data_IF_271990677562
#
_entry.id   IF_271990677562
#
_cell.length_a   1.000
_cell.length_b   1.000
_cell.length_c   1.000
_cell.angle_alpha   90.00
_cell.angle_beta   90.00
_cell.angle_gamma   90.00
#
_symmetry.space_group_name_H-M   'P 1'
#
loop_
_entity.id
_entity.type
_entity.pdbx_description
1 polymer ?
#
# COMPACT_ATOMS: atom_id res chain seq x y z
N UNK A 1 25.70 -7.48 42.93
CA UNK A 1 26.14 -8.48 42.02
C UNK A 1 24.60 -8.62 41.57
N UNK A 2 23.88 -8.05 40.39
CA UNK A 2 23.04 -8.73 39.67
C UNK A 2 22.44 -9.97 39.40
N UNK A 3 21.89 -10.34 39.69
CA UNK A 3 21.36 -12.29 39.97
C UNK A 3 21.10 -12.45 38.41
N UNK A 4 21.20 -13.53 38.39
CA UNK A 4 21.55 -14.61 36.87
C UNK A 4 20.28 -15.05 36.58
N UNK A 5 19.18 -14.18 37.42
CA UNK A 5 17.66 -14.38 36.93
C UNK A 5 17.14 -12.82 36.54
N UNK A 6 18.24 -11.73 36.90
CA UNK A 6 17.68 -10.36 36.47
C UNK A 6 18.22 -10.55 34.90
N UNK A 7 19.31 -10.97 34.70
CA UNK A 7 19.88 -11.06 33.49
C UNK A 7 18.70 -11.92 32.44
N UNK A 8 18.56 -13.21 33.05
CA UNK A 8 17.33 -13.85 31.92
C UNK A 8 16.42 -13.33 31.60
N UNK A 9 15.51 -12.60 32.44
CA UNK A 9 14.60 -11.90 32.64
C UNK A 9 14.49 -10.68 31.33
N UNK A 10 15.85 -9.87 31.41
CA UNK A 10 15.98 -8.60 30.30
C UNK A 10 16.22 -8.89 29.28
N UNK A 11 16.98 -10.44 28.87
CA UNK A 11 17.06 -10.67 27.95
C UNK A 11 15.74 -11.59 27.50
N UNK A 12 15.03 -12.76 27.90
CA UNK A 12 13.40 -12.63 27.36
C UNK A 12 12.77 -11.00 26.67
N UNK A 13 12.96 -10.30 28.11
CA UNK A 13 12.07 -8.68 27.82
C UNK A 13 12.69 -7.49 26.51
N UNK A 14 13.65 -8.07 25.95
CA UNK A 14 14.19 -7.65 24.94
C UNK A 14 13.86 -8.52 23.41
N UNK A 15 14.05 -9.77 23.88
CA UNK A 15 13.76 -10.46 22.79
C UNK A 15 11.81 -10.19 22.52
N UNK A 16 10.88 -10.38 23.57
CA UNK A 16 9.67 -9.87 23.05
C UNK A 16 9.38 -8.53 22.12
N UNK A 17 10.28 -7.35 22.52
CA UNK A 17 10.59 -6.01 22.30
C UNK A 17 10.76 -6.10 20.92
N UNK A 18 11.86 -6.81 20.84
CA UNK A 18 12.24 -6.78 19.37
C UNK A 18 10.77 -7.80 18.04
N UNK A 19 10.14 -8.77 18.22
CA UNK A 19 8.77 -9.55 18.03
C UNK A 19 8.40 -7.96 17.84
N UNK A 20 7.86 -7.63 18.74
CA UNK A 20 6.60 -6.49 18.83
C UNK A 20 7.01 -5.14 17.86
N UNK A 21 8.34 -4.87 17.47
CA UNK A 21 9.23 -3.98 16.35
C UNK A 21 8.81 -4.17 15.02
N UNK A 22 8.91 -5.38 14.90
CA UNK A 22 9.37 -6.64 13.47
C UNK A 22 7.58 -6.53 13.37
N UNK A 23 6.75 -6.91 14.02
CA UNK A 23 4.86 -6.73 13.86
C UNK A 23 4.68 -5.51 13.08
N UNK A 24 4.84 -4.62 14.38
CA UNK A 24 4.69 -2.81 13.91
C UNK A 24 4.95 -2.60 12.80
N UNK A 25 6.77 -2.95 12.12
CA UNK A 25 7.42 -2.52 11.41
C UNK A 25 6.90 -3.40 9.86
N UNK A 26 6.50 -4.52 10.22
CA UNK A 26 5.73 -5.04 8.76
C UNK A 26 4.11 -4.22 8.65
N UNK A 27 3.32 -4.42 9.74
CA UNK A 27 2.04 -3.35 9.26
C UNK A 27 2.35 -2.10 9.10
N UNK A 28 3.31 -1.74 9.57
CA UNK A 28 3.71 -0.04 8.72
C UNK A 28 4.27 -0.10 7.46
N UNK A 29 5.12 -1.07 6.52
CA UNK A 29 5.15 -1.59 5.49
C UNK A 29 4.49 -1.85 4.17
N UNK A 30 3.10 -2.28 4.96
CA UNK A 30 1.59 -3.10 3.97
C UNK A 30 1.33 -1.34 3.76
N UNK A 31 1.03 -0.42 4.94
CA UNK A 31 0.58 0.75 5.16
C UNK A 31 0.85 2.06 4.44
N UNK A 32 2.07 1.91 4.40
CA UNK A 32 2.33 2.94 3.48
C UNK A 32 3.31 2.23 1.87
N UNK A 33 2.83 1.10 1.67
CA UNK A 33 3.15 0.62 0.68
C UNK A 33 2.55 1.72 -0.82
N UNK A 34 3.15 1.48 -1.90
CA UNK A 34 2.85 2.33 -2.65
C UNK A 34 2.78 1.57 -4.31
N UNK A 35 1.40 1.64 -4.61
CA UNK A 35 0.65 1.43 -5.87
C UNK A 35 2.35 1.59 -7.32
N UNK A 36 2.46 0.19 -7.59
CA UNK A 36 3.94 0.22 -8.50
C UNK A 36 3.38 0.88 -10.08
N UNK A 37 2.42 1.39 -10.49
CA UNK A 37 1.96 1.90 -12.01
C UNK A 37 1.50 3.45 -11.40
N UNK A 38 1.55 3.77 -9.98
CA UNK A 38 0.82 5.31 -10.19
C UNK A 38 2.17 5.99 -8.78
N UNK A 39 2.64 5.30 -8.12
CA UNK A 39 3.73 5.65 -7.16
C UNK A 39 2.75 6.47 -5.78
N UNK A 40 0.93 6.44 -5.98
CA UNK A 40 0.37 6.90 -4.79
C UNK A 40 0.45 5.82 -3.70
N UNK A 41 0.70 5.89 -2.52
CA UNK A 41 0.11 5.22 -1.08
C UNK A 41 -0.98 4.23 -1.51
N UNK A 42 -1.17 3.08 -1.59
CA UNK A 42 -1.75 1.64 -1.32
C UNK A 42 -3.56 2.23 -0.39
N UNK A 43 -2.94 3.05 1.00
CA UNK A 43 -3.79 2.69 1.90
C UNK A 43 -3.94 4.12 2.07
N UNK A 44 -3.65 5.40 0.96
CA UNK A 44 -4.05 6.72 1.13
C UNK A 44 -5.53 7.24 0.92
N UNK A 45 -6.27 8.12 1.02
CA UNK A 45 -7.45 8.50 0.80
C UNK A 45 -8.41 7.73 -0.58
N UNK A 46 -7.15 7.27 -1.80
CA UNK A 46 -8.08 7.31 -2.88
C UNK A 46 -7.54 5.56 -2.91
N UNK A 47 -6.81 5.60 -2.11
CA UNK A 47 -6.56 3.80 -1.75
C UNK A 47 -7.69 3.09 -1.61
N UNK A 48 -8.03 4.02 -0.09
CA UNK A 48 -9.09 3.57 0.85
C UNK A 48 -10.74 3.56 -0.07
N UNK A 49 -10.58 4.88 -0.63
CA UNK A 49 -12.02 4.68 -2.03
C UNK A 49 -11.80 3.62 -2.56
N UNK A 50 -10.68 3.20 -3.35
CA UNK A 50 -10.36 1.88 -4.06
C UNK A 50 -11.07 0.43 -3.73
N UNK A 51 -10.43 0.60 -2.32
CA UNK A 51 -11.24 -0.51 -1.31
C UNK A 51 -12.64 -0.91 -1.60
N UNK A 52 -13.05 0.38 -0.86
CA UNK A 52 -14.28 0.52 -0.77
C UNK A 52 -15.63 0.47 -1.78
N UNK A 53 -14.77 1.06 -3.00
CA UNK A 53 -15.64 0.92 -4.31
C UNK A 53 -15.41 -0.60 -5.34
N UNK A 54 -14.61 -1.15 -4.83
CA UNK A 54 -14.06 -2.18 -5.89
C UNK A 54 -13.19 -1.65 -6.83
N UNK A 55 -12.46 -0.33 -7.51
CA UNK A 55 -11.92 -0.09 -8.22
C UNK A 55 -10.39 -0.89 -8.38
N UNK A 56 -9.75 -0.96 -6.77
CA UNK A 56 -8.51 -2.06 -7.58
C UNK A 56 -8.92 -3.27 -7.85
N UNK A 57 -10.10 -3.97 -7.66
CA UNK A 57 -10.20 -5.08 -8.62
C UNK A 57 -10.30 -4.76 -9.83
N UNK A 58 -11.21 -4.03 -10.19
CA UNK A 58 -11.48 -3.70 -11.37
C UNK A 58 -9.62 -3.32 -12.41
N UNK A 59 -9.15 -2.53 -11.79
CA UNK A 59 -7.32 -2.51 -12.66
C UNK A 59 -6.86 -3.30 -12.85
N UNK A 60 -6.69 -4.35 -11.70
CA UNK A 60 -5.83 -5.69 -11.91
C UNK A 60 -6.52 -6.75 -13.12
N UNK A 61 -7.57 -6.47 -13.61
CA UNK A 61 -8.45 -7.20 -14.48
C UNK A 61 -8.38 -6.69 -16.18
N UNK A 62 -8.04 -5.31 -15.78
CA UNK A 62 -7.81 -4.12 -16.81
C UNK A 62 -6.23 -4.65 -17.33
N UNK A 63 -5.58 -4.37 -16.32
CA UNK A 63 -3.85 -4.67 -16.81
C UNK A 63 -3.75 -6.32 -17.75
N UNK A 64 -4.46 -7.36 -17.86
CA UNK A 64 -5.06 -7.92 -18.43
C UNK A 64 -5.70 -8.06 -20.00
N UNK A 65 -6.13 -6.99 -20.16
CA UNK A 65 -7.32 -6.42 -21.14
C UNK A 65 -6.39 -5.27 -21.83
N UNK A 66 -5.29 -5.38 -23.06
CA UNK A 66 -4.54 -3.94 -23.71
C UNK A 66 -5.34 -3.08 -24.27
N UNK A 67 -6.54 -4.26 -24.73
CA UNK A 67 -8.07 -2.98 -26.08
C UNK A 67 -8.39 -1.83 -25.10
N UNK A 68 -8.40 -2.35 -23.49
CA UNK A 68 -9.40 -1.47 -23.00
C UNK A 68 -8.70 0.17 -22.51
N UNK A 69 -6.91 -0.71 -22.14
CA UNK A 69 -6.15 0.30 -21.17
C UNK A 69 -6.00 1.52 -22.77
N UNK A 70 -5.90 0.89 -24.11
CA UNK A 70 -5.44 1.94 -25.28
C UNK A 70 -6.74 2.32 -25.69
N UNK A 71 -8.34 2.14 -25.75
CA UNK A 71 -9.29 2.60 -25.49
C UNK A 71 -9.60 4.38 -24.78
N UNK A 72 -8.88 3.83 -23.22
CA UNK A 72 -8.84 4.61 -22.78
C UNK A 72 -7.97 6.27 -23.01
N UNK A 73 -6.91 5.61 -23.08
CA UNK A 73 -5.39 6.84 -23.37
C UNK A 73 -6.25 7.72 -24.93
N UNK A 74 -6.88 6.96 -26.07
CA UNK A 74 -7.73 7.41 -26.83
C UNK A 74 -8.35 8.67 -26.53
N UNK A 75 -9.17 8.28 -25.61
CA UNK A 75 -10.71 9.07 -25.42
C UNK A 75 -9.96 10.08 -24.06
N UNK A 76 -8.56 10.14 -23.02
CA UNK A 76 -7.95 11.31 -22.85
C UNK A 76 -7.52 12.04 -23.70
N UNK A 77 -6.77 11.92 -24.86
CA UNK A 77 -6.35 12.28 -25.76
C UNK A 77 -7.06 13.50 -26.75
N UNK A 78 -9.00 12.69 -26.53
CA UNK A 78 -9.85 13.81 -27.37
C UNK A 78 -10.41 14.52 -26.47
N UNK A 79 -9.99 14.64 -25.18
CA UNK A 79 -10.71 16.04 -24.00
C UNK A 79 -9.95 17.08 -23.91
N UNK A 80 -8.71 17.45 -24.56
CA UNK A 80 -8.20 18.54 -24.20
C UNK A 80 -8.07 19.36 -25.67
N UNK A 81 -9.21 19.87 -26.59
CA UNK A 81 -9.40 20.53 -27.09
C UNK A 81 -10.95 21.54 -26.87
N UNK A 82 -11.91 20.83 -25.86
CA UNK A 82 -12.85 21.14 -25.88
C UNK A 82 -13.73 21.53 -25.11
N UNK A 83 -13.34 22.53 -23.95
CA UNK A 83 -13.81 22.91 -22.23
C UNK A 83 -13.49 23.60 -21.83
N UNK A 84 -13.57 25.06 -22.53
CA UNK A 84 -13.38 26.34 -22.00
C UNK A 84 -14.41 26.57 -20.34
N UNK A 85 -13.58 27.26 -19.38
CA UNK A 85 -13.71 28.16 -18.60
C UNK A 85 -13.42 28.09 -17.26
#
# INVERSE_FOLDING_TARGET
MSDAGDERELVAAVAELQAAEERVAEALRVFLARDPVTGRPVHGRIGRAAQLTGWGEQRVKETVTPALAERRRAKRDGRDVGGRR
#
